data_IF_639090349367
#
_entry.id   IF_639090349367
#
_cell.length_a   1.000
_cell.length_b   1.000
_cell.length_c   1.000
_cell.angle_alpha   90.00
_cell.angle_beta   90.00
_cell.angle_gamma   90.00
#
_symmetry.space_group_name_H-M   'P 1'
#
loop_
_entity.id
_entity.type
_entity.pdbx_description
1 polymer ?
#
# COMPACT_ATOMS: atom_id res chain seq x y z
N UNK A 1 10.10 -9.78 20.28
CA UNK A 1 10.46 -8.74 19.42
C UNK A 1 11.25 -8.69 17.68
N UNK A 2 11.88 -9.88 17.89
CA UNK A 2 12.34 -10.22 16.52
C UNK A 2 11.49 -10.82 15.20
N UNK A 3 10.09 -10.94 16.13
CA UNK A 3 9.61 -11.66 15.06
C UNK A 3 8.49 -10.74 14.25
N UNK A 4 8.91 -9.16 14.55
CA UNK A 4 8.21 -7.86 14.02
C UNK A 4 9.49 -7.81 12.54
N UNK A 5 10.55 -8.47 12.41
CA UNK A 5 11.33 -8.24 11.15
C UNK A 5 10.32 -9.11 10.32
N UNK A 6 9.57 -10.32 10.17
CA UNK A 6 9.43 -10.61 9.56
C UNK A 6 7.73 -10.27 8.96
N UNK A 7 7.41 -9.36 9.42
CA UNK A 7 6.08 -8.67 8.91
C UNK A 7 5.67 -7.44 7.36
N UNK A 8 7.02 -7.56 7.32
CA UNK A 8 7.29 -6.42 5.65
C UNK A 8 7.56 -7.81 4.64
N UNK A 9 7.94 -8.69 5.13
CA UNK A 9 7.85 -9.95 4.22
C UNK A 9 6.15 -10.53 4.41
N UNK A 10 5.58 -10.34 5.05
CA UNK A 10 4.20 -11.15 5.35
C UNK A 10 3.22 -9.98 4.40
N UNK A 11 3.55 -8.13 4.91
CA UNK A 11 2.78 -7.83 4.14
C UNK A 11 2.86 -7.65 2.36
N UNK A 12 4.19 -7.75 1.80
CA UNK A 12 4.41 -8.04 0.87
C UNK A 12 3.86 -9.57 0.38
N UNK A 13 3.30 -10.52 0.77
CA UNK A 13 3.23 -11.53 0.29
C UNK A 13 1.98 -11.88 0.14
N UNK A 14 1.10 -10.62 0.29
CA UNK A 14 -0.26 -10.73 -0.23
C UNK A 14 -0.03 -9.82 -1.82
N UNK A 15 0.89 -9.40 -2.05
CA UNK A 15 1.09 -9.01 -4.06
C UNK A 15 1.44 -10.46 -4.23
N UNK A 16 2.46 -11.23 -3.88
CA UNK A 16 2.92 -12.32 -4.19
C UNK A 16 1.19 -13.63 -4.33
N UNK A 17 0.68 -13.59 -3.70
CA UNK A 17 -0.51 -14.18 -3.74
C UNK A 17 -1.43 -13.70 -4.61
N UNK A 18 -1.50 -12.67 -4.61
CA UNK A 18 -2.47 -11.85 -5.69
C UNK A 18 -1.95 -12.22 -7.00
N UNK A 19 -0.60 -12.98 -7.27
CA UNK A 19 -0.01 -13.04 -8.47
C UNK A 19 -0.62 -14.46 -8.79
N UNK A 20 -0.45 -15.58 -7.96
CA UNK A 20 -0.56 -16.89 -7.49
C UNK A 20 -1.71 -17.19 -7.96
N UNK A 21 -3.20 -16.43 -7.13
CA UNK A 21 -4.36 -16.49 -7.81
C UNK A 21 -5.11 -16.31 -8.70
N UNK A 22 -4.40 -15.15 -9.62
CA UNK A 22 -4.45 -14.85 -10.81
C UNK A 22 -4.27 -15.42 -11.46
N UNK A 23 -2.96 -16.72 -11.71
CA UNK A 23 -2.71 -17.53 -12.26
C UNK A 23 -3.58 -19.01 -11.90
N UNK A 24 -3.71 -19.51 -10.86
CA UNK A 24 -4.30 -20.30 -10.76
C UNK A 24 -5.74 -20.40 -11.20
N UNK A 25 -6.54 -19.51 -10.91
CA UNK A 25 -8.04 -18.74 -11.15
C UNK A 25 -8.28 -17.83 -12.30
N UNK A 26 -7.70 -18.25 -13.36
CA UNK A 26 -7.62 -16.75 -14.69
C UNK A 26 -8.97 -16.96 -15.39
N UNK A 27 -9.77 -18.03 -15.30
CA UNK A 27 -11.12 -17.78 -16.00
C UNK A 27 -12.04 -16.78 -14.83
N UNK A 28 -11.76 -16.90 -13.24
CA UNK A 28 -12.62 -15.87 -12.17
C UNK A 28 -11.96 -14.14 -12.50
N UNK A 29 -11.07 -14.42 -13.11
CA UNK A 29 -10.03 -12.68 -13.41
C UNK A 29 -11.00 -12.20 -14.05
N UNK A 30 -11.42 -12.36 -15.60
CA UNK A 30 -12.37 -11.53 -16.64
C UNK A 30 -13.62 -10.82 -15.80
N UNK A 31 -14.57 -11.90 -15.49
CA UNK A 31 -15.66 -11.18 -14.40
C UNK A 31 -15.06 -10.05 -13.38
N UNK A 32 -14.05 -10.61 -12.76
CA UNK A 32 -13.66 -10.62 -11.38
C UNK A 32 -13.23 -8.65 -11.82
N UNK A 33 -12.58 -8.42 -12.67
CA UNK A 33 -11.85 -7.06 -12.56
C UNK A 33 -12.23 -5.89 -11.75
N UNK A 34 -13.37 -5.98 -12.11
CA UNK A 34 -13.95 -4.92 -11.84
C UNK A 34 -14.07 -4.78 -10.19
N UNK A 35 -14.54 -5.50 -9.54
CA UNK A 35 -14.55 -6.16 -8.16
C UNK A 35 -13.23 -6.05 -7.70
N UNK A 36 -11.83 -7.02 -7.77
CA UNK A 36 -10.32 -5.91 -8.09
C UNK A 36 -10.18 -5.06 -7.40
N UNK A 37 -10.84 -4.29 -8.22
CA UNK A 37 -10.16 -2.52 -9.00
C UNK A 37 -11.43 -1.87 -7.93
N UNK A 38 -12.41 -2.28 -7.76
CA UNK A 38 -13.15 -1.64 -6.64
C UNK A 38 -12.56 -2.27 -5.02
N UNK A 39 -12.34 -3.20 -4.72
CA UNK A 39 -11.63 -3.71 -3.39
C UNK A 39 -10.49 -2.23 -3.20
N UNK A 40 -9.79 -2.56 -4.06
CA UNK A 40 -8.01 -2.27 -4.37
C UNK A 40 -8.50 -0.55 -3.90
N UNK A 41 -9.09 0.17 -4.43
CA UNK A 41 -9.85 1.24 -4.11
C UNK A 41 -9.94 1.78 -2.29
N UNK A 42 -11.06 0.85 -2.32
CA UNK A 42 -11.63 0.94 -1.26
C UNK A 42 -10.94 0.66 0.32
N UNK A 43 -9.36 -0.15 0.04
CA UNK A 43 -8.34 -0.28 0.82
C UNK A 43 -7.77 0.54 1.07
N UNK A 44 -7.46 1.61 -0.05
CA UNK A 44 -6.44 2.76 -0.43
C UNK A 44 -7.24 3.77 -0.01
N UNK A 45 -8.62 4.15 0.42
CA UNK A 45 -9.40 4.85 0.99
C UNK A 45 -9.49 4.78 2.51
N UNK A 46 -9.30 3.16 2.87
CA UNK A 46 -9.68 3.15 4.28
C UNK A 46 -8.37 3.42 5.06
N UNK A 47 -7.07 2.82 4.36
CA UNK A 47 -5.86 2.72 4.68
C UNK A 47 -4.95 4.32 5.01
N UNK A 48 -5.90 5.36 3.75
CA UNK A 48 -5.52 6.38 3.69
C UNK A 48 -6.13 7.20 5.24
N UNK A 49 -7.63 6.86 5.66
CA UNK A 49 -8.46 7.08 6.67
C UNK A 49 -7.90 6.97 7.96
N UNK A 50 -7.73 6.02 7.95
CA UNK A 50 -7.39 5.28 9.36
C UNK A 50 -5.66 5.90 9.50
N UNK A 51 -4.80 5.93 8.14
CA UNK A 51 -3.04 6.73 8.90
C UNK A 51 -3.48 8.39 9.24
N UNK A 52 -4.57 9.02 8.29
CA UNK A 52 -5.26 10.60 8.58
C UNK A 52 -5.74 10.59 10.20
N UNK A 53 -6.26 9.54 11.06
CA UNK A 53 -6.36 9.89 12.33
C UNK A 53 -5.50 9.27 13.49
N UNK A 54 -4.39 8.74 12.87
CA UNK A 54 -3.32 8.87 13.58
C UNK A 54 -2.04 9.67 13.38
N UNK A 55 -2.56 10.66 12.40
CA UNK A 55 -1.99 11.55 11.89
C UNK A 55 -1.84 12.81 12.69
N UNK A 56 -0.85 13.79 12.96
CA UNK A 56 -1.06 15.00 14.08
C UNK A 56 -0.89 15.93 13.52
N UNK A 57 -0.35 16.08 12.21
CA UNK A 57 0.50 17.01 11.43
C UNK A 57 -0.48 17.46 10.51
N UNK A 58 -1.25 18.25 9.94
CA UNK A 58 -2.06 18.84 8.78
C UNK A 58 -1.12 19.38 7.41
N UNK A 59 -0.59 19.59 7.72
CA UNK A 59 0.74 20.42 6.57
C UNK A 59 1.03 19.21 5.78
N UNK A 60 1.48 17.70 6.50
CA UNK A 60 2.13 16.93 5.92
C UNK A 60 1.06 16.08 5.70
N UNK A 61 -0.19 15.96 5.97
CA UNK A 61 -1.42 15.31 5.22
C UNK A 61 -1.52 16.30 3.99
N UNK A 62 -1.69 17.17 3.64
CA UNK A 62 -1.50 18.51 2.58
C UNK A 62 -0.37 18.17 1.84
N UNK A 63 1.03 17.97 1.91
CA UNK A 63 2.00 18.09 0.86
C UNK A 63 1.45 16.58 0.33
N UNK A 64 1.17 15.69 1.46
CA UNK A 64 1.14 14.34 0.84
C UNK A 64 0.16 13.87 0.14
N UNK A 65 -0.78 14.51 -0.01
CA UNK A 65 -2.38 14.90 -0.79
C UNK A 65 -1.48 15.18 -2.12
N UNK A 66 -1.23 16.34 -2.33
CA UNK A 66 -0.60 16.67 -3.87
C UNK A 66 0.46 15.82 -4.13
N UNK A 67 1.33 15.62 -3.04
CA UNK A 67 2.60 14.28 -3.81
C UNK A 67 2.20 12.83 -4.38
N UNK A 68 0.88 12.74 -3.81
CA UNK A 68 0.56 11.01 -4.00
C UNK A 68 -0.52 11.31 -5.32
N UNK A 69 -1.32 12.52 -5.36
CA UNK A 69 -1.92 12.92 -6.91
C UNK A 69 -0.92 12.70 -7.81
N UNK A 70 0.04 13.36 -7.79
CA UNK A 70 1.37 13.49 -9.07
C UNK A 70 2.69 12.37 -8.99
N UNK A 71 2.45 11.56 -7.97
CA UNK A 71 3.52 10.17 -8.26
C UNK A 71 2.62 9.30 -7.88
N UNK A 72 2.99 8.25 -8.83
CA UNK A 72 2.10 7.05 -9.05
C UNK A 72 3.17 5.38 -7.80
N UNK A 73 3.49 5.91 -6.89
CA UNK A 73 4.77 5.28 -6.29
C UNK A 73 3.75 4.33 -4.85
N UNK A 74 2.66 3.89 -5.60
CA UNK A 74 1.60 3.22 -3.97
C UNK A 74 2.37 2.32 -3.01
N UNK A 75 3.33 1.54 -4.07
CA UNK A 75 3.65 0.49 -2.73
C UNK A 75 5.34 1.35 -1.87
N UNK A 76 5.55 2.33 -2.25
CA UNK A 76 6.27 3.35 -1.70
C UNK A 76 5.45 3.89 -0.19
N UNK A 77 4.25 4.19 -1.01
CA UNK A 77 3.10 4.84 0.10
C UNK A 77 2.84 3.88 1.30
N UNK A 78 2.88 2.77 1.12
CA UNK A 78 1.99 1.52 1.83
C UNK A 78 3.35 1.28 2.78
N UNK A 79 4.96 0.87 2.61
CA UNK A 79 5.94 0.81 3.18
C UNK A 79 6.24 2.32 3.87
N UNK A 80 5.73 3.39 3.73
CA UNK A 80 5.94 4.41 4.89
C UNK A 80 4.72 4.37 5.63
N UNK A 81 4.13 3.74 5.71
CA UNK A 81 2.49 3.64 6.47
C UNK A 81 3.16 2.50 7.45
N UNK A 82 3.20 0.97 6.69
CA UNK A 82 4.17 0.23 7.30
C UNK A 82 5.42 0.79 8.79
N UNK A 83 6.11 1.60 8.51
CA UNK A 83 7.15 2.04 9.39
C UNK A 83 6.70 2.73 10.44
N UNK A 84 5.93 3.52 9.84
CA UNK A 84 4.56 4.20 10.92
C UNK A 84 4.10 3.34 12.01
N UNK A 85 3.69 2.86 11.46
CA UNK A 85 2.98 1.58 12.44
C UNK A 85 3.74 0.70 13.51
N UNK A 86 5.20 0.50 13.03
CA UNK A 86 6.33 -0.33 13.10
C UNK A 86 6.99 0.63 14.49
N UNK A 87 7.04 1.94 13.97
CA UNK A 87 7.38 2.66 15.58
C UNK A 87 6.15 3.36 16.19
N UNK A 88 5.09 2.84 16.07
CA UNK A 88 4.03 3.06 17.21
C UNK A 88 3.66 2.07 18.02
N UNK A 89 3.39 1.08 17.94
CA UNK A 89 2.21 0.05 18.29
C UNK A 89 2.43 -0.85 18.03
N UNK A 90 2.27 -1.94 18.79
CA UNK A 90 2.50 -3.70 17.88
C UNK A 90 0.93 -4.03 17.61
N UNK A 91 -0.03 -3.52 18.37
CA UNK A 91 -1.20 -3.79 17.70
C UNK A 91 -1.37 -2.73 16.21
N UNK A 92 -1.22 -1.54 16.26
CA UNK A 92 -0.95 -1.02 15.05
C UNK A 92 -0.53 -1.82 13.87
N UNK A 93 0.48 -1.86 13.88
CA UNK A 93 1.49 -2.89 13.50
C UNK A 93 0.65 -3.99 12.84
N UNK A 94 -0.13 -5.27 13.74
CA UNK A 94 -1.08 -5.76 13.19
C UNK A 94 -1.90 -5.67 12.14
N UNK A 95 -2.61 -3.92 12.99
CA UNK A 95 -3.87 -4.36 12.24
C UNK A 95 -3.68 -3.71 10.47
N UNK A 96 -2.34 -2.78 10.35
CA UNK A 96 -2.06 -2.09 9.26
C UNK A 96 -1.53 -2.76 8.45
N UNK A 97 -0.45 -4.40 8.48
CA UNK A 97 0.25 -5.32 8.03
C UNK A 97 -0.96 -5.98 7.32
N UNK A 98 -1.78 -6.37 8.42
CA UNK A 98 -3.34 -6.62 8.01
C UNK A 98 -3.62 -6.31 6.39
N UNK A 99 -3.90 -5.22 6.54
CA UNK A 99 -5.09 -4.13 5.55
C UNK A 99 -3.59 -4.19 4.55
N UNK A 100 -2.39 -4.50 4.54
CA UNK A 100 -1.47 -3.97 3.54
C UNK A 100 -1.58 -5.26 2.85
N UNK A 101 -1.58 -6.34 3.56
CA UNK A 101 -1.39 -7.95 2.89
C UNK A 101 -2.49 -7.97 2.12
N UNK A 102 -4.17 -7.64 2.63
CA UNK A 102 -5.65 -7.69 1.73
C UNK A 102 -5.28 -6.68 0.77
N UNK A 103 -4.90 -6.00 0.55
CA UNK A 103 -4.60 -4.60 -0.26
C UNK A 103 -3.73 -5.48 -1.37
N UNK A 104 -3.01 -5.95 -0.80
CA UNK A 104 -1.77 -6.94 -2.42
C UNK A 104 -2.56 -8.05 -2.84
N UNK A 105 -3.27 -8.70 -2.34
CA UNK A 105 -4.12 -9.55 -2.63
C UNK A 105 -4.65 -9.14 -4.21
N UNK A 106 -5.79 -8.00 -4.16
CA UNK A 106 -6.52 -7.73 -5.51
C UNK A 106 -5.55 -7.01 -6.70
N UNK A 107 -4.33 -6.28 -5.97
CA UNK A 107 -2.82 -5.24 -6.59
C UNK A 107 -2.42 -6.62 -7.37
N UNK A 108 -2.05 -7.30 -7.10
CA UNK A 108 -1.02 -8.30 -7.48
C UNK A 108 -1.94 -9.13 -8.60
N UNK A 109 -3.28 -9.35 -8.29
CA UNK A 109 -3.99 -10.67 -9.30
C UNK A 109 -4.41 -9.33 -10.37
N UNK A 110 -4.60 -8.05 -10.38
CA UNK A 110 -4.58 -6.94 -11.46
C UNK A 110 -3.40 -6.82 -12.51
N UNK A 111 -2.48 -7.31 -11.92
CA UNK A 111 -1.15 -7.09 -12.43
C UNK A 111 -0.77 -8.01 -13.34
N UNK A 112 -0.76 -8.97 -12.88
CA UNK A 112 -0.45 -10.54 -13.74
C UNK A 112 -1.79 -10.78 -14.34
N UNK A 113 -2.91 -9.75 -14.47
CA UNK A 113 -4.37 -10.36 -15.24
C UNK A 113 -3.72 -9.19 -16.49
N UNK A 114 -2.29 -8.51 -16.65
CA UNK A 114 -1.62 -7.69 -17.61
C UNK A 114 -1.02 -8.51 -18.21
N UNK A 115 -0.66 -8.58 -19.79
CA UNK A 115 0.00 -9.99 -20.44
C UNK A 115 1.46 -9.09 -20.24
N UNK A 116 2.08 -8.36 -19.91
CA UNK A 116 3.47 -7.58 -20.04
C UNK A 116 4.09 -7.31 -18.81
N UNK A 117 5.26 -7.54 -18.82
CA UNK A 117 5.89 -6.52 -17.68
C UNK A 117 6.09 -7.08 -16.42
N UNK A 118 5.51 -8.22 -16.09
CA UNK A 118 4.91 -8.92 -14.51
C UNK A 118 6.44 -8.21 -13.46
N UNK A 119 7.47 -9.34 -14.14
CA UNK A 119 8.52 -9.74 -13.29
C UNK A 119 8.84 -8.27 -12.85
N UNK A 120 8.74 -7.03 -13.98
CA UNK A 120 10.03 -5.48 -13.63
C UNK A 120 8.64 -5.19 -12.35
N UNK A 121 7.45 -5.22 -12.87
CA UNK A 121 6.74 -4.50 -11.93
C UNK A 121 6.77 -5.01 -10.76
N UNK A 122 6.75 -6.49 -10.44
CA UNK A 122 7.13 -7.21 -9.12
C UNK A 122 8.52 -6.66 -8.40
N UNK A 123 9.55 -6.72 -8.78
CA UNK A 123 10.95 -6.01 -8.79
C UNK A 123 10.78 -4.69 -8.20
N UNK A 124 9.72 -3.43 -9.24
CA UNK A 124 9.82 -2.55 -8.97
C UNK A 124 9.21 -1.99 -7.59
N UNK A 125 8.28 -3.00 -7.68
CA UNK A 125 7.26 -2.98 -6.36
C UNK A 125 7.60 -3.16 -5.11
N UNK A 126 8.27 -4.31 -5.35
CA UNK A 126 9.31 -4.91 -3.77
C UNK A 126 10.39 -3.69 -3.58
N UNK A 127 11.39 -3.19 -4.36
CA UNK A 127 11.97 -2.26 -4.45
C UNK A 127 11.60 -0.93 -3.62
N UNK A 128 10.09 -0.40 -4.33
CA UNK A 128 9.55 0.92 -3.47
C UNK A 128 9.04 0.70 -2.44
N UNK A 129 8.42 -0.84 -2.08
CA UNK A 129 8.05 -1.32 -0.52
C UNK A 129 9.26 -1.21 0.52
N UNK A 130 9.96 -1.46 0.03
CA UNK A 130 11.50 -1.66 0.73
C UNK A 130 11.74 -0.72 1.54
N UNK A 131 11.81 0.29 0.36
CA UNK A 131 12.75 1.23 0.47
C UNK A 131 12.32 2.43 1.65
N UNK A 132 11.15 2.67 1.68
CA UNK A 132 10.67 3.25 3.06
C UNK A 132 11.30 2.09 4.52
N UNK A 133 11.71 1.58 4.71
CA UNK A 133 11.96 0.23 5.81
C UNK A 133 13.32 0.73 6.48
N UNK A 134 14.44 1.91 5.19
CA UNK A 134 15.67 2.22 5.54
C UNK A 134 15.66 3.36 6.85
N UNK A 135 13.85 3.84 6.74
CA UNK A 135 13.46 5.03 7.96
C UNK A 135 13.72 4.42 9.56
N UNK A 136 13.51 2.77 9.13
CA UNK A 136 14.04 2.61 10.37
C UNK A 136 15.29 2.41 10.83
N UNK A 137 16.36 2.83 10.39
CA UNK A 137 17.53 3.53 11.22
C UNK A 137 18.21 4.48 11.40
N UNK A 138 16.62 5.36 11.16
CA UNK A 138 16.84 7.05 11.76
C UNK A 138 15.64 6.68 12.19
N UNK A 139 16.25 8.05 13.78
CA UNK A 139 15.37 8.49 14.71
C UNK A 139 14.25 9.12 13.71
N UNK A 140 12.75 9.09 13.97
CA UNK A 140 12.13 9.26 12.99
C UNK A 140 10.27 9.44 13.82
N UNK A 141 9.31 10.36 13.61
CA UNK A 141 7.90 10.87 14.30
C UNK A 141 7.18 9.53 13.60
N UNK A 142 6.76 9.31 14.82
CA UNK A 142 5.36 7.77 13.57
C UNK A 142 3.97 8.86 13.25
N UNK A 143 4.09 9.83 13.95
CA UNK A 143 2.92 10.77 13.61
C UNK A 143 3.04 11.26 12.68
N UNK A 144 4.13 11.94 12.25
CA UNK A 144 4.64 12.36 11.03
C UNK A 144 4.47 11.20 9.87
N UNK A 145 5.32 10.71 10.09
CA UNK A 145 5.02 9.28 8.75
C UNK A 145 3.31 9.27 8.75
N UNK A 146 2.64 8.67 9.51
CA UNK A 146 1.34 8.70 9.71
C UNK A 146 0.15 9.79 8.69
N UNK A 147 0.85 11.13 9.18
CA UNK A 147 0.39 12.20 8.70
C UNK A 147 0.83 12.56 6.79
N UNK A 148 1.99 12.01 6.35
CA UNK A 148 2.52 11.97 5.09
C UNK A 148 2.10 10.35 4.45
N UNK A 149 2.06 9.66 5.36
CA UNK A 149 1.44 8.42 4.43
C UNK A 149 -0.21 8.64 3.91
N UNK A 150 -0.98 8.96 4.48
CA UNK A 150 -2.49 9.22 4.61
C UNK A 150 -2.45 10.28 3.45
N UNK A 151 -2.07 11.24 3.48
CA UNK A 151 -2.18 12.07 2.54
C UNK A 151 -1.39 11.73 0.80
N UNK A 152 -0.37 10.55 0.90
CA UNK A 152 -0.02 9.91 -0.50
C UNK A 152 -1.51 8.92 -0.63
N UNK A 153 -1.71 8.36 0.28
CA UNK A 153 -3.02 7.21 -0.25
C UNK A 153 -3.88 8.28 -0.63
N UNK A 154 -4.65 9.30 0.16
CA UNK A 154 -5.92 9.54 -0.39
C UNK A 154 -5.20 10.81 -1.68
N UNK A 155 -4.29 11.32 -2.00
CA UNK A 155 -3.53 11.72 -2.92
C UNK A 155 -4.21 11.04 -4.40
N UNK A 156 -3.24 10.02 -3.50
CA UNK A 156 -3.20 8.84 -4.81
C UNK A 156 -4.76 8.12 -5.54
N UNK A 157 -5.86 8.11 -4.42
CA UNK A 157 -7.36 7.49 -4.13
C UNK A 157 -7.87 8.79 -5.26
N UNK A 158 -7.63 9.51 -5.06
CA UNK A 158 -8.54 11.46 -5.65
C UNK A 158 -8.24 10.89 -7.52
N UNK A 159 -6.52 10.68 -7.61
CA UNK A 159 -6.30 10.41 -9.09
C UNK A 159 -6.64 9.01 -9.48
N UNK A 160 -6.80 8.22 -9.13
CA UNK A 160 -7.58 7.19 -9.10
C UNK A 160 -8.67 7.46 -9.91
N UNK A 161 -9.63 7.93 -9.11
CA UNK A 161 -11.16 8.64 -9.24
C UNK A 161 -10.72 9.13 -10.52
N UNK A 162 -10.28 10.60 -10.41
CA UNK A 162 -10.19 11.49 -11.82
C UNK A 162 -9.80 11.08 -12.96
N UNK A 163 -8.87 9.99 -13.32
CA UNK A 163 -8.13 9.61 -14.39
C UNK A 163 -8.96 8.47 -15.47
N UNK A 164 -10.05 7.86 -14.66
CA UNK A 164 -10.77 6.88 -14.91
C UNK A 164 -10.51 5.44 -14.88
N UNK A 165 -9.17 5.52 -14.01
CA UNK A 165 -8.63 4.65 -13.77
C UNK A 165 -9.19 3.49 -12.78
N UNK A 166 -10.82 3.79 -12.71
CA UNK A 166 -11.79 2.87 -12.21
C UNK A 166 -12.50 2.29 -13.29
#
# INVERSE_FOLDING_TARGET
MIWKFFIPLICFLGYFFGIVLAKISPEEMAPGKKYFKAFKIILILLLGALSAYYGKYLLFIILGLVLGYFIPALYFYLGLLLVAAFLSSSELLVMFSSLIFIFGLPSGSLDASKKNGLAEKFVLNLILFSLPLLLLLIDTNASFLYSLSSGLLLGRFIRMCASREV
#
